data_IF_282698148705
#
_entry.id   IF_282698148705
#
_cell.length_a   1.000
_cell.length_b   1.000
_cell.length_c   1.000
_cell.angle_alpha   90.00
_cell.angle_beta   90.00
_cell.angle_gamma   90.00
#
_symmetry.space_group_name_H-M   'P 1'
#
loop_
_entity.id
_entity.type
_entity.pdbx_description
1 polymer ?
#
# COMPACT_ATOMS: atom_id res chain seq x y z
N UNK A 1 -5.52 6.68 -21.15
CA UNK A 1 -6.59 5.88 -19.93
C UNK A 1 -6.30 6.41 -18.40
N UNK A 2 -7.15 7.11 -18.24
CA UNK A 2 -6.67 7.40 -16.90
C UNK A 2 -6.88 5.90 -15.81
N UNK A 3 -5.66 6.14 -15.25
CA UNK A 3 -5.36 4.66 -14.52
C UNK A 3 -6.16 4.75 -13.15
N UNK A 4 -6.85 3.41 -13.07
CA UNK A 4 -7.64 3.43 -11.66
C UNK A 4 -7.03 2.34 -10.85
N UNK A 5 -6.34 2.78 -10.15
CA UNK A 5 -5.90 1.86 -9.04
C UNK A 5 -7.17 1.29 -8.14
N UNK A 6 -6.33 0.83 -6.79
CA UNK A 6 -7.18 0.31 -6.16
C UNK A 6 -8.37 1.67 -4.99
N UNK A 7 -8.50 2.65 -5.50
CA UNK A 7 -9.46 3.67 -5.24
C UNK A 7 -11.01 3.61 -6.24
N UNK A 8 -11.72 3.84 -5.46
CA UNK A 8 -13.07 3.73 -6.02
C UNK A 8 -13.02 4.86 -7.16
N UNK A 9 -13.18 4.26 -8.22
CA UNK A 9 -13.98 4.84 -9.68
C UNK A 9 -14.56 6.12 -9.41
N UNK A 10 -15.42 6.23 -9.08
CA UNK A 10 -15.95 7.48 -8.69
C UNK A 10 -15.46 8.51 -7.95
N UNK A 11 -14.59 7.57 -6.76
CA UNK A 11 -13.91 8.89 -5.93
C UNK A 11 -13.08 9.32 -6.63
N UNK A 12 -12.34 8.62 -7.52
CA UNK A 12 -11.11 8.94 -8.62
C UNK A 12 -11.51 10.29 -9.01
N UNK A 13 -12.37 10.05 -9.99
CA UNK A 13 -12.90 10.97 -10.88
C UNK A 13 -13.44 12.53 -10.43
N UNK A 14 -14.08 12.17 -8.46
CA UNK A 14 -14.32 12.93 -7.81
C UNK A 14 -12.91 13.97 -7.55
N UNK A 15 -11.70 13.18 -7.01
CA UNK A 15 -10.47 13.70 -6.32
C UNK A 15 -9.58 14.68 -7.96
N UNK A 16 -9.91 14.27 -9.05
CA UNK A 16 -9.97 14.85 -10.19
C UNK A 16 -10.00 16.19 -10.81
N UNK A 17 -11.53 16.56 -10.30
CA UNK A 17 -12.41 17.45 -10.25
C UNK A 17 -11.81 18.58 -9.31
N UNK A 18 -11.83 18.12 -7.82
CA UNK A 18 -11.36 18.70 -6.41
C UNK A 18 -10.17 19.42 -6.76
N UNK A 19 -10.19 20.76 -6.18
CA UNK A 19 -8.92 21.66 -6.06
C UNK A 19 -8.23 20.79 -4.73
N UNK A 20 -6.33 20.98 -5.06
CA UNK A 20 -5.54 20.39 -4.56
C UNK A 20 -5.94 20.33 -2.84
N UNK A 21 -6.66 21.57 -2.25
CA UNK A 21 -6.90 21.74 -0.77
C UNK A 21 -7.64 21.09 -0.03
N UNK A 22 -9.37 20.78 -1.27
CA UNK A 22 -10.33 20.23 -1.18
C UNK A 22 -9.66 18.47 -1.46
N UNK A 23 -9.04 18.08 -1.79
CA UNK A 23 -8.33 16.81 -2.04
C UNK A 23 -7.98 16.64 -0.62
N UNK A 24 -6.66 17.45 -0.08
CA UNK A 24 -6.09 17.09 1.27
C UNK A 24 -6.96 17.32 2.77
N UNK A 25 -8.60 18.26 2.82
CA UNK A 25 -9.05 18.47 3.18
C UNK A 25 -9.82 17.14 3.65
N UNK A 26 -10.08 16.07 1.88
CA UNK A 26 -11.15 15.18 2.41
C UNK A 26 -10.19 14.39 2.80
N UNK A 27 -8.64 14.14 2.49
CA UNK A 27 -7.74 12.76 2.87
C UNK A 27 -8.04 12.66 4.51
N UNK A 28 -7.57 14.11 5.22
CA UNK A 28 -7.61 14.64 6.39
C UNK A 28 -9.00 13.83 7.25
N UNK A 29 -9.71 14.34 6.56
CA UNK A 29 -11.35 13.87 7.20
C UNK A 29 -11.27 12.14 7.34
N UNK A 30 -10.82 11.71 6.60
CA UNK A 30 -10.75 10.23 5.93
C UNK A 30 -10.12 10.01 7.14
N UNK A 31 -8.77 10.08 7.43
CA UNK A 31 -8.14 9.39 8.51
C UNK A 31 -8.45 10.24 9.65
N UNK A 32 -8.79 11.03 10.43
CA UNK A 32 -9.37 11.61 11.21
C UNK A 32 -10.92 11.09 11.68
N UNK A 33 -11.62 10.53 11.03
CA UNK A 33 -12.67 9.76 11.13
C UNK A 33 -12.42 8.15 11.40
N UNK A 34 -11.71 7.30 10.99
CA UNK A 34 -10.63 6.47 11.14
C UNK A 34 -10.36 6.31 12.73
N UNK A 35 -9.21 7.30 12.90
CA UNK A 35 -8.79 7.79 14.01
C UNK A 35 -9.31 7.50 15.12
N UNK A 36 -11.41 8.61 14.87
CA UNK A 36 -11.60 8.75 15.77
C UNK A 36 -12.57 7.12 16.76
N UNK A 37 -12.33 6.15 15.93
CA UNK A 37 -13.06 5.31 15.87
C UNK A 37 -12.10 4.12 16.41
N UNK A 38 -10.69 4.37 16.13
CA UNK A 38 -9.93 3.36 16.63
C UNK A 38 -9.16 4.00 17.60
N UNK A 39 -8.73 4.12 18.92
CA UNK A 39 -8.57 4.62 19.96
C UNK A 39 -7.20 4.31 20.17
N UNK A 40 -6.73 3.21 19.96
CA UNK A 40 -5.73 2.22 20.12
C UNK A 40 -4.53 2.49 19.07
N UNK A 41 -4.72 3.18 17.74
CA UNK A 41 -3.85 4.10 17.06
C UNK A 41 -3.16 5.37 17.92
N UNK A 42 -3.58 5.91 19.16
CA UNK A 42 -3.23 7.13 18.79
C UNK A 42 -2.30 6.70 20.32
N UNK A 43 -2.41 5.28 20.76
CA UNK A 43 -1.41 5.08 22.06
C UNK A 43 -0.10 4.48 21.47
N UNK A 44 1.43 5.47 22.18
CA UNK A 44 2.39 4.90 22.18
C UNK A 44 3.07 3.28 22.56
N UNK A 45 1.85 2.53 23.23
CA UNK A 45 1.87 1.17 23.91
C UNK A 45 2.53 0.71 22.81
N UNK A 46 2.05 0.30 21.33
CA UNK A 46 2.85 -0.49 20.74
C UNK A 46 4.01 -0.03 19.56
N UNK A 47 4.33 1.39 20.19
CA UNK A 47 5.56 1.94 19.51
C UNK A 47 6.50 1.24 20.65
N UNK A 48 6.80 0.59 21.90
CA UNK A 48 7.49 0.14 22.54
C UNK A 48 7.84 -1.50 22.07
N UNK A 49 7.60 -1.60 21.34
CA UNK A 49 8.05 -3.24 20.75
C UNK A 49 8.92 -3.06 19.72
N UNK A 50 9.46 -1.95 18.64
CA UNK A 50 10.48 -2.47 17.64
C UNK A 50 11.32 -0.83 17.64
N UNK A 51 12.17 -0.56 17.90
CA UNK A 51 13.29 0.23 17.40
C UNK A 51 14.27 -1.11 17.21
N UNK A 52 14.45 -1.97 16.06
CA UNK A 52 15.20 -2.08 15.24
C UNK A 52 15.13 -3.08 14.00
N UNK A 53 15.84 -3.14 12.64
CA UNK A 53 15.69 -3.80 11.76
C UNK A 53 15.18 -2.98 10.35
N UNK A 54 15.81 -1.42 10.31
CA UNK A 54 15.98 -1.14 8.73
C UNK A 54 17.22 -2.00 8.06
N UNK A 55 17.23 -2.96 7.45
CA UNK A 55 18.16 -2.77 6.34
C UNK A 55 17.88 -4.55 5.95
N UNK A 56 17.66 -3.83 4.41
CA UNK A 56 17.32 -5.08 3.25
C UNK A 56 16.38 -5.00 2.56
N UNK A 57 16.13 -4.16 1.38
CA UNK A 57 16.98 -3.78 0.67
C UNK A 57 16.55 -4.94 -1.11
N UNK A 58 15.66 -4.55 -1.10
CA UNK A 58 14.74 -5.21 -2.40
C UNK A 58 14.07 -4.04 -3.07
N UNK A 59 14.96 -3.96 -4.66
CA UNK A 59 14.15 -3.46 -5.32
C UNK A 59 13.03 -3.96 -5.98
N UNK A 60 11.83 -2.78 -6.56
CA UNK A 60 10.49 -3.39 -7.37
C UNK A 60 11.19 -3.84 -8.86
N UNK A 61 11.89 -3.05 -9.03
CA UNK A 61 12.38 -3.95 -10.74
C UNK A 61 13.22 -5.40 -11.13
N UNK A 62 13.62 -5.94 -9.51
CA UNK A 62 14.14 -7.71 -9.77
C UNK A 62 13.04 -8.66 -10.04
N UNK A 63 11.67 -8.00 -9.27
CA UNK A 63 10.73 -9.06 -9.20
C UNK A 63 10.24 -9.93 -10.49
N UNK A 64 9.87 -9.21 -11.13
CA UNK A 64 9.73 -9.45 -12.65
C UNK A 64 10.49 -10.95 -13.20
N UNK A 65 11.74 -10.72 -12.92
CA UNK A 65 12.91 -11.37 -14.12
C UNK A 65 13.19 -12.75 -13.61
N UNK A 66 12.54 -13.34 -12.39
CA UNK A 66 13.61 -14.17 -11.42
C UNK A 66 12.58 -15.10 -11.67
N UNK A 67 11.16 -15.48 -11.49
CA UNK A 67 9.76 -16.07 -10.74
C UNK A 67 8.88 -16.72 -11.79
N UNK A 68 9.53 -16.73 -13.01
CA UNK A 68 8.93 -17.36 -13.96
C UNK A 68 9.06 -19.41 -13.99
N UNK A 69 10.39 -19.71 -13.39
CA UNK A 69 10.09 -21.23 -13.32
C UNK A 69 10.69 -21.35 -11.83
N UNK A 70 9.57 -22.00 -11.50
CA UNK A 70 9.45 -22.99 -10.12
C UNK A 70 9.60 -24.22 -9.77
N UNK A 71 11.05 -24.80 -9.21
CA UNK A 71 10.93 -26.05 -9.27
C UNK A 71 10.32 -26.49 -8.09
N UNK A 72 9.71 -27.64 -8.31
CA UNK A 72 9.06 -27.86 -6.71
C UNK A 72 9.56 -28.44 -5.89
N UNK A 73 10.75 -27.75 -5.50
CA UNK A 73 12.29 -28.09 -4.08
C UNK A 73 12.77 -26.63 -4.73
N UNK A 74 12.65 -26.31 -4.03
CA UNK A 74 13.76 -24.69 -3.88
C UNK A 74 15.24 -25.11 -3.71
N UNK A 75 16.28 -24.75 -4.24
CA UNK A 75 17.42 -24.92 -4.51
C UNK A 75 18.57 -24.26 -3.29
N UNK A 76 19.64 -24.61 -2.73
CA UNK A 76 20.35 -23.94 -1.31
C UNK A 76 19.98 -22.36 -1.60
N UNK A 77 20.39 -22.04 -2.75
CA UNK A 77 20.56 -20.28 -2.94
C UNK A 77 19.04 -19.66 -3.32
N UNK A 78 18.29 -20.52 -3.77
CA UNK A 78 16.64 -19.92 -3.41
C UNK A 78 16.31 -20.25 -2.12
N UNK A 79 16.58 -20.94 -1.03
CA UNK A 79 16.38 -21.19 0.46
C UNK A 79 16.70 -19.91 1.07
N UNK A 80 18.28 -19.30 0.41
CA UNK A 80 18.90 -18.47 1.31
C UNK A 80 18.79 -17.09 0.85
N UNK A 81 18.07 -16.87 -0.36
CA UNK A 81 17.99 -15.67 -1.56
C UNK A 81 16.47 -15.19 -1.47
N UNK A 82 15.56 -16.49 -1.45
CA UNK A 82 14.28 -16.37 -2.06
C UNK A 82 13.68 -16.00 -3.31
N UNK A 83 14.55 -16.31 -4.14
CA UNK A 83 14.62 -15.83 -5.72
C UNK A 83 13.65 -16.35 -6.47
N UNK A 84 12.86 -17.84 -5.71
CA UNK A 84 12.09 -18.30 -7.06
C UNK A 84 10.59 -18.15 -5.73
N UNK A 85 10.55 -17.45 -5.31
CA UNK A 85 9.37 -17.33 -4.09
C UNK A 85 8.01 -16.99 -5.28
N UNK A 86 7.00 -17.51 -5.21
CA UNK A 86 5.62 -17.11 -6.06
C UNK A 86 5.03 -15.84 -5.68
N UNK A 87 3.97 -15.21 -6.07
CA UNK A 87 3.24 -14.50 -5.74
C UNK A 87 2.35 -15.35 -4.92
N UNK A 88 1.69 -16.57 -5.10
CA UNK A 88 0.87 -17.21 -3.82
C UNK A 88 1.58 -17.79 -2.82
N UNK A 89 2.85 -18.14 -2.80
CA UNK A 89 3.28 -18.29 -1.68
C UNK A 89 3.89 -17.31 -0.58
N UNK A 90 4.59 -15.92 -1.87
CA UNK A 90 4.45 -14.34 -0.57
C UNK A 90 3.12 -13.87 0.24
N UNK A 91 1.95 -13.79 -1.03
CA UNK A 91 0.43 -13.76 -0.17
C UNK A 91 0.52 -14.93 0.91
N UNK A 92 1.16 -16.11 0.74
CA UNK A 92 0.50 -17.23 2.01
C UNK A 92 0.99 -16.38 3.11
N UNK A 93 2.39 -16.60 2.93
CA UNK A 93 3.51 -16.08 3.71
C UNK A 93 2.44 -14.57 4.75
N UNK A 94 2.40 -13.32 3.85
CA UNK A 94 1.80 -12.13 4.60
C UNK A 94 0.51 -12.85 5.25
N UNK A 95 -0.58 -13.92 4.73
CA UNK A 95 -1.54 -13.70 5.62
C UNK A 95 -1.61 -14.56 7.01
N UNK A 96 -0.08 -16.02 6.48
CA UNK A 96 -0.14 -16.32 8.12
C UNK A 96 1.25 -15.27 9.14
N UNK A 97 1.41 -14.49 8.60
CA UNK A 97 2.61 -13.85 9.62
C UNK A 97 2.19 -12.89 10.11
N UNK A 98 2.52 -12.89 11.99
CA UNK A 98 2.54 -11.39 12.91
C UNK A 98 2.99 -10.23 12.14
N UNK A 99 2.19 -9.45 12.75
CA UNK A 99 2.60 -8.09 11.89
C UNK A 99 4.53 -7.77 12.61
N UNK A 100 4.57 -7.93 13.84
CA UNK A 100 5.36 -7.90 14.40
C UNK A 100 6.61 -8.41 14.04
N UNK A 101 6.70 -9.60 12.87
CA UNK A 101 7.54 -10.10 12.23
C UNK A 101 7.69 -10.09 11.28
N UNK A 102 6.82 -8.94 10.12
CA UNK A 102 6.72 -8.84 9.27
C UNK A 102 8.47 -8.10 8.87
N UNK A 103 8.98 -7.78 7.49
CA UNK A 103 9.85 -7.07 7.21
C UNK A 103 9.24 -5.97 7.29
N UNK A 104 9.69 -4.25 7.32
CA UNK A 104 8.90 -3.18 7.66
C UNK A 104 8.27 -3.04 5.92
N UNK A 105 8.96 -3.50 4.53
CA UNK A 105 8.14 -3.18 3.87
C UNK A 105 6.69 -3.52 3.33
N UNK A 106 6.70 -4.55 3.70
CA UNK A 106 4.96 -5.47 3.62
C UNK A 106 4.35 -5.31 4.88
N UNK A 107 4.78 -4.76 5.99
CA UNK A 107 4.00 -4.66 7.62
C UNK A 107 2.89 -3.22 6.93
N UNK A 108 1.88 -3.76 7.52
CA UNK A 108 0.78 -2.88 7.74
C UNK A 108 1.44 -1.71 8.17
N UNK A 109 0.91 -0.48 8.01
CA UNK A 109 1.48 0.93 8.06
C UNK A 109 0.85 1.28 9.43
N UNK A 110 -0.14 0.97 9.74
CA UNK A 110 -1.20 1.23 11.11
C UNK A 110 -0.23 0.52 11.70
N UNK A 111 0.68 -0.69 11.66
CA UNK A 111 1.52 -0.80 12.85
C UNK A 111 3.19 -0.43 12.38
N UNK A 112 3.45 0.11 11.93
CA UNK A 112 4.95 0.93 11.42
C UNK A 112 4.71 2.32 12.11
N UNK A 113 3.55 3.07 11.66
CA UNK A 113 3.50 4.73 12.60
C UNK A 113 2.18 4.58 13.63
N UNK A 114 2.27 5.70 14.25
CA UNK A 114 1.41 6.65 14.57
C UNK A 114 0.26 7.48 13.99
N UNK A 115 -0.78 7.26 13.36
CA UNK A 115 -1.40 7.44 12.17
C UNK A 115 -2.54 8.68 12.65
N UNK A 116 -2.87 8.21 13.26
CA UNK A 116 -3.50 9.22 14.35
C UNK A 116 -2.90 10.50 15.55
N UNK A 117 -2.01 10.29 15.91
CA UNK A 117 -0.90 10.80 16.92
C UNK A 117 0.02 11.74 15.95
N UNK A 118 0.06 12.22 14.59
CA UNK A 118 0.68 12.94 14.02
C UNK A 118 -0.48 13.73 13.37
N UNK A 119 -0.17 14.90 13.50
CA UNK A 119 -1.13 16.16 13.50
C UNK A 119 -0.11 16.35 11.21
N UNK A 120 -0.69 15.19 10.14
CA UNK A 120 -0.35 15.71 8.81
C UNK A 120 -0.70 16.91 8.39
N UNK A 121 -0.31 18.03 7.67
CA UNK A 121 -0.09 19.16 7.25
C UNK A 121 -0.63 18.46 5.75
N UNK A 122 -0.47 17.38 4.60
CA UNK A 122 -0.58 16.50 3.88
C UNK A 122 -0.52 15.05 3.94
N UNK A 123 -1.21 14.50 3.04
CA UNK A 123 -1.15 13.09 2.94
C UNK A 123 -1.21 12.91 1.74
N UNK A 124 -0.35 12.50 1.00
CA UNK A 124 0.04 11.67 -0.46
C UNK A 124 -0.09 10.68 -0.93
N UNK A 125 -0.79 9.91 -1.81
CA UNK A 125 -0.99 9.09 -2.35
C UNK A 125 0.12 8.49 -3.57
N UNK A 126 0.88 7.21 -3.42
CA UNK A 126 1.45 7.10 -5.08
C UNK A 126 0.95 7.12 -6.29
N UNK A 127 -0.52 7.29 -6.77
CA UNK A 127 -1.13 7.61 -7.50
C UNK A 127 -1.56 8.67 -7.91
N UNK A 128 -0.87 9.60 -7.01
CA UNK A 128 -0.88 11.08 -7.18
C UNK A 128 0.51 11.60 -6.85
N UNK A 129 1.10 10.53 -6.81
CA UNK A 129 2.55 11.39 -6.02
C UNK A 129 3.19 12.46 -6.73
N UNK A 130 3.38 12.18 -8.25
CA UNK A 130 3.93 13.55 -9.05
C UNK A 130 3.41 14.69 -8.82
N UNK A 131 1.31 14.95 -8.28
CA UNK A 131 0.93 15.97 -8.32
C UNK A 131 1.20 16.46 -6.74
N UNK A 132 1.03 15.64 -5.93
CA UNK A 132 0.95 15.86 -4.30
C UNK A 132 2.82 16.09 -4.08
N UNK A 133 3.61 16.16 -4.10
CA UNK A 133 4.80 16.17 -4.53
C UNK A 133 4.95 17.44 -5.12
N UNK A 134 4.87 18.22 -6.62
CA UNK A 134 4.45 19.35 -6.72
C UNK A 134 4.32 20.54 -6.12
N UNK A 135 2.51 19.72 -5.66
CA UNK A 135 2.12 21.06 -4.73
C UNK A 135 3.01 21.39 -3.33
N UNK A 136 3.56 19.99 -2.84
CA UNK A 136 4.34 20.21 -1.38
C UNK A 136 5.26 21.35 -1.72
N UNK A 137 6.08 21.25 -3.11
CA UNK A 137 7.79 21.60 -3.47
C UNK A 137 7.21 23.26 -3.19
N UNK A 138 6.01 24.02 -3.91
CA UNK A 138 4.83 24.64 -4.06
C UNK A 138 4.87 25.60 -2.83
N UNK A 139 3.96 24.55 -1.85
CA UNK A 139 4.14 25.47 -0.83
C UNK A 139 4.94 25.51 0.01
N UNK A 140 5.65 25.02 0.54
CA UNK A 140 7.34 24.76 1.19
C UNK A 140 7.88 26.10 0.45
N UNK A 141 7.16 27.02 -0.40
CA UNK A 141 8.61 27.36 -1.46
C UNK A 141 9.39 27.24 -1.95
N UNK A 142 9.58 26.11 -2.06
CA UNK A 142 11.07 25.32 -2.58
C UNK A 142 11.37 24.74 -3.68
N UNK A 143 10.28 24.75 -4.82
CA UNK A 143 10.08 24.67 -5.83
C UNK A 143 10.64 25.36 -7.04
N UNK A 144 11.46 26.30 -6.61
CA UNK A 144 12.74 27.05 -7.40
C UNK A 144 14.01 26.33 -7.37
N UNK A 145 14.35 25.96 -5.97
CA UNK A 145 15.69 24.62 -6.16
C UNK A 145 15.53 23.60 -6.09
N UNK A 146 14.39 22.57 -5.90
CA UNK A 146 14.21 21.68 -6.41
C UNK A 146 12.83 21.05 -6.94
N UNK A 147 13.04 20.29 -7.63
CA UNK A 147 12.04 19.59 -8.63
C UNK A 147 11.17 17.99 -8.38
N UNK A 148 9.99 17.80 -8.18
CA UNK A 148 9.87 16.29 -8.42
C UNK A 148 9.77 15.60 -9.85
N UNK A 149 10.96 14.83 -10.01
CA UNK A 149 11.14 14.59 -11.42
C UNK A 149 9.92 13.26 -11.30
N UNK A 150 9.02 13.09 -12.58
CA UNK A 150 7.87 12.18 -12.48
C UNK A 150 8.84 11.18 -13.15
N UNK A 151 8.48 10.05 -12.52
CA UNK A 151 9.06 8.74 -12.71
C UNK A 151 8.66 8.20 -14.24
N UNK A 152 9.13 8.07 -15.17
CA UNK A 152 8.53 6.99 -16.40
C UNK A 152 7.79 5.55 -15.97
N UNK A 153 8.46 5.31 -15.20
CA UNK A 153 8.00 3.97 -14.71
C UNK A 153 6.73 3.85 -13.76
N UNK A 154 5.80 4.43 -14.07
CA UNK A 154 4.44 4.53 -13.25
C UNK A 154 3.79 3.05 -13.47
N UNK A 155 4.81 1.88 -12.85
CA UNK A 155 4.19 0.48 -12.90
C UNK A 155 3.39 0.09 -11.66
N UNK A 156 3.25 0.82 -10.73
CA UNK A 156 2.14 1.37 -9.57
C UNK A 156 1.08 1.43 -9.33
N UNK A 157 0.95 2.10 -11.15
CA UNK A 157 -0.79 2.09 -11.30
C UNK A 157 -1.34 1.60 -12.81
N UNK A 158 -0.60 0.48 -13.47
CA UNK A 158 -1.12 0.03 -14.32
C UNK A 158 -1.82 -1.01 -13.48
N UNK A 159 -3.39 -1.41 -13.96
CA UNK A 159 -4.38 -2.18 -13.48
C UNK A 159 -3.72 -3.38 -13.69
N UNK A 160 -3.30 -3.86 -15.00
CA UNK A 160 -2.96 -5.09 -15.56
C UNK A 160 -1.88 -5.67 -14.99
N UNK A 161 -1.05 -4.98 -14.56
CA UNK A 161 0.35 -5.24 -13.16
C UNK A 161 -0.66 -6.27 -12.16
N UNK A 162 -1.22 -5.04 -11.34
CA UNK A 162 -2.36 -5.91 -10.72
C UNK A 162 -3.27 -7.41 -10.63
N UNK A 163 -4.14 -7.11 -11.75
CA UNK A 163 -4.61 -8.19 -12.32
C UNK A 163 -3.42 -9.55 -12.36
N UNK A 164 -2.56 -9.09 -12.97
CA UNK A 164 -1.77 -10.26 -13.53
C UNK A 164 -1.29 -11.20 -12.17
N UNK A 165 -0.61 -10.37 -11.06
CA UNK A 165 -0.49 -11.26 -9.84
C UNK A 165 -1.86 -11.31 -8.97
N UNK A 166 -3.11 -10.83 -8.67
CA UNK A 166 -4.02 -11.09 -7.71
C UNK A 166 -5.14 -12.25 -8.65
N UNK A 167 -5.14 -12.11 -9.82
CA UNK A 167 -5.47 -13.42 -10.89
C UNK A 167 -5.17 -14.72 -10.30
N UNK A 168 -3.79 -14.82 -9.49
CA UNK A 168 -2.77 -15.94 -9.56
C UNK A 168 -3.93 -16.37 -7.54
N UNK A 169 -4.14 -15.51 -7.21
CA UNK A 169 -4.43 -15.54 -5.98
C UNK A 169 -5.99 -16.50 -5.53
N UNK A 170 -6.48 -17.69 -5.20
CA UNK A 170 -7.30 -17.89 -4.26
C UNK A 170 -8.70 -17.11 -3.40
N UNK A 171 -9.99 -17.11 -3.43
CA UNK A 171 -10.40 -16.05 -2.05
C UNK A 171 -10.26 -16.31 -0.73
N UNK A 172 -9.37 -17.71 -0.22
CA UNK A 172 -8.76 -17.53 1.14
C UNK A 172 -7.76 -16.70 1.22
N UNK A 173 -6.96 -16.33 -0.14
CA UNK A 173 -5.49 -15.48 -0.03
C UNK A 173 -6.45 -14.10 0.42
N UNK A 174 -7.09 -13.68 -0.82
CA UNK A 174 -7.38 -12.20 -1.07
C UNK A 174 -8.42 -11.96 0.16
N UNK A 175 -9.14 -12.89 0.84
CA UNK A 175 -9.93 -12.47 2.64
C UNK A 175 -8.66 -12.80 3.25
N UNK A 176 -7.44 -13.03 3.44
CA UNK A 176 -6.74 -13.11 4.42
C UNK A 176 -5.97 -11.76 4.41
N UNK A 177 -5.33 -11.55 3.34
CA UNK A 177 -4.63 -9.96 2.96
C UNK A 177 -5.58 -9.12 3.14
N UNK A 178 -7.00 -8.89 2.83
CA UNK A 178 -7.94 -7.59 3.49
C UNK A 178 -8.03 -8.00 4.78
N UNK A 179 -8.32 -8.60 5.54
CA UNK A 179 -8.01 -8.93 6.99
C UNK A 179 -6.67 -8.10 7.37
N UNK A 180 -5.61 -8.80 7.11
CA UNK A 180 -4.33 -7.94 7.23
C UNK A 180 -4.10 -6.49 6.89
N UNK A 181 -4.56 -5.92 6.20
CA UNK A 181 -4.42 -4.46 5.80
C UNK A 181 -5.65 -3.79 6.41
N UNK A 182 -6.99 -4.21 6.43
CA UNK A 182 -8.10 -3.62 6.39
C UNK A 182 -8.30 -2.18 7.17
N UNK A 183 -7.46 -2.20 7.79
CA UNK A 183 -7.05 -1.06 8.76
C UNK A 183 -6.23 0.15 7.41
N UNK A 184 -5.67 0.01 7.07
CA UNK A 184 -4.73 0.36 6.29
C UNK A 184 -5.68 1.14 4.80
N UNK A 185 -6.51 0.23 4.36
CA UNK A 185 -7.87 0.67 3.58
C UNK A 185 -8.24 1.49 3.91
N UNK A 186 -8.93 1.03 5.41
CA UNK A 186 -9.96 2.36 5.91
C UNK A 186 -8.99 3.60 5.78
N UNK A 187 -7.65 3.80 6.41
CA UNK A 187 -7.20 4.57 6.61
C UNK A 187 -6.94 5.79 5.39
N UNK A 188 -6.52 4.88 4.42
CA UNK A 188 -5.43 5.40 3.11
C UNK A 188 -6.90 5.79 1.76
N UNK A 189 -8.10 5.03 2.36
CA UNK A 189 -9.48 5.04 1.89
C UNK A 189 -9.20 4.60 0.17
N UNK A 190 -9.18 3.15 0.76
CA UNK A 190 -9.05 2.20 -0.39
C UNK A 190 -9.63 1.47 -0.40
N UNK A 191 -10.26 0.63 -1.44
CA UNK A 191 -11.36 -0.09 -2.06
C UNK A 191 -10.94 -1.41 -2.59
N UNK A 192 -11.46 -2.61 -2.18
CA UNK A 192 -11.33 -3.94 -3.14
C UNK A 192 -11.77 -3.71 -4.47
N UNK A 193 -11.65 -4.67 -5.34
CA UNK A 193 -11.89 -4.42 -6.91
C UNK A 193 -12.96 -4.94 -6.95
N UNK A 194 -14.13 -4.63 -7.92
CA UNK A 194 -15.52 -5.16 -7.86
C UNK A 194 -15.30 -6.64 -7.70
N UNK A 195 -14.70 -7.28 -8.78
CA UNK A 195 -14.26 -8.90 -8.77
C UNK A 195 -14.00 -9.39 -7.24
N UNK A 196 -13.15 -8.48 -6.75
CA UNK A 196 -12.67 -9.35 -5.73
C UNK A 196 -13.36 -9.45 -4.48
N UNK A 197 -14.48 -7.71 -3.93
CA UNK A 197 -15.38 -7.87 -2.71
C UNK A 197 -16.34 -9.56 -2.38
N UNK A 198 -16.96 -9.88 -3.73
CA UNK A 198 -17.16 -11.25 -3.29
C UNK A 198 -16.31 -12.28 -2.62
N UNK A 199 -15.68 -12.69 -2.54
CA UNK A 199 -14.78 -13.11 -2.29
C UNK A 199 -13.79 -12.57 -0.06
N UNK A 200 -14.41 -11.67 -0.02
CA UNK A 200 -14.53 -10.84 1.05
C UNK A 200 -15.47 -10.69 2.05
N UNK A 201 -16.46 -10.07 1.54
CA UNK A 201 -17.84 -9.86 1.90
C UNK A 201 -18.86 -10.95 1.79
N UNK A 202 -18.69 -11.77 1.04
CA UNK A 202 -19.76 -12.63 0.12
C UNK A 202 -20.61 -12.40 -0.76
N UNK A 203 -20.98 -13.20 -1.31
CA UNK A 203 -21.98 -12.32 -2.25
C UNK A 203 -23.23 -11.51 -1.70
N UNK A 204 -23.43 -10.76 -1.98
CA UNK A 204 -24.70 -9.18 -1.50
C UNK A 204 -25.84 -10.17 -2.73
#
# INVERSE_FOLDING_TARGET
MPNRALTNPEKSNLEESMSWDEVQAARKKVLWNVCKKQPQLNSPLRLQKQILAAKSGLSEGDWEKNHTNVSSEPDPESLKTGKDVTFPEFAKYLTNAKPAKMDGHWKPIHDMVLPCGVNFDYIGKLETGHRDSVNILKRAHVDHLVYFKESTRNVSHDESVFHSFFDQLGPEHIKGLYKQYELDFKLFDYTLPENMRPWVFGKR
#
